data_IF_539959346199
#
_entry.id   IF_539959346199
#
_cell.length_a   1.000
_cell.length_b   1.000
_cell.length_c   1.000
_cell.angle_alpha   90.00
_cell.angle_beta   90.00
_cell.angle_gamma   90.00
#
_symmetry.space_group_name_H-M   'P 1'
#
loop_
_entity.id
_entity.type
_entity.pdbx_description
1 polymer ?
#
# COMPACT_ATOMS: atom_id res chain seq x y z
N UNK A 1 12.79 8.91 -0.78
CA UNK A 1 12.51 8.83 0.39
C UNK A 1 12.40 10.01 1.62
N UNK A 2 12.58 11.20 0.78
CA UNK A 2 11.87 12.31 2.00
C UNK A 2 10.28 12.52 2.05
N UNK A 3 9.29 11.83 1.56
CA UNK A 3 7.95 12.07 1.60
C UNK A 3 7.23 10.79 2.40
N UNK A 4 7.76 9.60 3.02
CA UNK A 4 7.69 8.80 4.10
C UNK A 4 7.54 9.28 5.30
N UNK A 5 8.58 9.83 5.64
CA UNK A 5 8.75 10.71 6.53
C UNK A 5 7.87 12.12 6.85
N UNK A 6 6.90 12.12 6.00
CA UNK A 6 6.07 13.46 5.95
C UNK A 6 4.95 13.01 6.96
N UNK A 7 4.29 11.80 5.88
CA UNK A 7 2.80 11.52 6.73
C UNK A 7 2.65 11.10 7.78
N UNK A 8 3.56 9.88 8.02
CA UNK A 8 3.93 9.43 9.74
C UNK A 8 4.26 10.42 10.43
N UNK A 9 5.20 11.35 10.39
CA UNK A 9 5.45 12.76 10.98
C UNK A 9 4.17 13.61 10.90
N UNK A 10 3.45 13.96 10.38
CA UNK A 10 2.53 14.45 10.36
C UNK A 10 1.10 13.63 11.23
N UNK A 11 0.82 12.64 11.52
CA UNK A 11 -0.24 12.37 11.96
C UNK A 11 0.53 12.09 13.64
N UNK A 12 1.82 11.40 13.97
CA UNK A 12 2.34 11.83 15.20
C UNK A 12 2.40 12.93 15.64
N UNK A 13 2.85 13.98 15.25
CA UNK A 13 2.85 15.51 15.61
C UNK A 13 1.79 16.03 15.25
N UNK A 14 0.88 15.65 15.11
CA UNK A 14 -0.64 16.01 14.87
C UNK A 14 -1.61 15.11 16.67
N UNK A 15 -1.00 14.10 16.78
CA UNK A 15 -1.40 13.65 17.84
C UNK A 15 -0.48 14.28 19.11
N UNK A 16 0.62 14.64 18.73
CA UNK A 16 1.20 15.15 19.98
C UNK A 16 0.77 16.53 20.27
N UNK A 17 0.92 17.37 18.97
CA UNK A 17 -0.12 18.61 19.18
C UNK A 17 -1.36 18.65 19.89
N UNK A 18 -2.40 17.72 19.54
CA UNK A 18 -3.41 17.18 20.14
C UNK A 18 -3.39 17.10 21.67
N UNK A 19 -2.49 16.48 22.12
CA UNK A 19 -1.97 16.08 23.23
C UNK A 19 -1.55 17.58 24.49
N UNK A 20 -0.62 18.12 23.58
CA UNK A 20 -0.21 19.38 23.93
C UNK A 20 -1.08 20.44 23.97
N UNK A 21 -2.43 20.47 22.75
CA UNK A 21 -3.25 21.54 23.11
C UNK A 21 -4.07 21.45 23.84
N UNK A 22 -4.67 19.72 24.22
CA UNK A 22 -5.55 19.52 25.75
C UNK A 22 -4.59 19.77 26.96
N UNK A 23 -3.50 19.55 27.08
CA UNK A 23 -3.11 19.48 28.52
C UNK A 23 -2.80 21.33 28.60
N UNK A 24 -3.14 22.31 27.82
CA UNK A 24 -3.19 23.57 27.74
C UNK A 24 -4.87 24.72 28.19
N UNK A 25 -5.42 23.62 27.09
CA UNK A 25 -7.10 23.81 27.09
C UNK A 25 -7.75 23.59 28.44
N UNK A 26 -8.05 21.72 28.66
CA UNK A 26 -8.27 21.31 29.67
C UNK A 26 -8.04 22.26 30.86
N UNK A 27 -6.95 22.90 31.55
CA UNK A 27 -7.25 23.39 33.05
C UNK A 27 -8.13 24.91 32.79
N UNK A 28 -8.00 25.39 31.41
CA UNK A 28 -8.46 26.90 31.40
C UNK A 28 -10.13 26.94 31.10
N UNK A 29 -10.51 25.62 30.83
CA UNK A 29 -12.23 25.17 30.00
C UNK A 29 -12.80 25.51 31.22
N UNK A 30 -14.67 25.59 30.84
CA UNK A 30 -15.53 25.06 32.00
C UNK A 30 -15.23 23.90 31.77
N UNK A 31 -15.93 23.26 33.40
CA UNK A 31 -16.02 21.71 33.28
C UNK A 31 -17.41 21.27 32.11
N UNK A 32 -18.19 21.57 31.82
CA UNK A 32 -19.05 21.42 31.00
C UNK A 32 -18.83 21.60 29.24
N UNK A 33 -17.66 21.87 28.88
CA UNK A 33 -16.81 21.71 27.81
C UNK A 33 -16.17 20.55 27.79
N UNK A 34 -16.07 20.00 28.50
CA UNK A 34 -14.36 18.85 28.75
C UNK A 34 -14.95 17.54 27.97
N UNK A 35 -16.44 17.22 28.60
CA UNK A 35 -17.06 16.35 27.21
C UNK A 35 -17.02 16.49 26.18
N UNK A 36 -17.21 17.51 25.76
CA UNK A 36 -16.80 18.16 24.35
C UNK A 36 -15.80 17.66 23.51
N UNK A 37 -14.75 18.31 24.18
CA UNK A 37 -13.18 17.96 24.10
C UNK A 37 -12.78 16.40 23.54
N UNK A 38 -13.61 15.79 24.59
CA UNK A 38 -13.14 14.39 24.77
C UNK A 38 -13.66 13.80 23.21
N UNK A 39 -14.87 14.03 23.29
CA UNK A 39 -15.56 13.55 21.80
C UNK A 39 -14.75 13.46 20.85
N UNK A 40 -14.72 15.55 20.83
CA UNK A 40 -13.74 15.66 19.43
C UNK A 40 -12.22 14.88 19.45
N UNK A 41 -11.76 14.76 20.42
CA UNK A 41 -10.62 13.52 20.60
C UNK A 41 -10.72 12.39 19.70
N UNK A 42 -11.53 11.68 20.16
CA UNK A 42 -12.16 10.25 19.95
C UNK A 42 -12.39 10.14 18.68
N UNK A 43 -12.82 11.05 17.69
CA UNK A 43 -13.15 11.40 16.34
C UNK A 43 -11.88 11.47 15.47
N UNK A 44 -11.37 12.16 16.56
CA UNK A 44 -9.80 12.75 15.44
C UNK A 44 -9.33 11.06 15.06
N UNK A 45 -9.45 10.89 16.31
CA UNK A 45 -8.12 9.22 16.50
C UNK A 45 -9.00 8.21 15.74
N UNK A 46 -9.93 8.11 15.80
CA UNK A 46 -11.30 7.14 14.55
C UNK A 46 -10.51 8.02 13.24
N UNK A 47 -10.74 9.01 12.82
CA UNK A 47 -10.46 10.01 11.27
C UNK A 47 -8.70 9.46 10.89
N UNK A 48 -7.91 9.24 12.33
CA UNK A 48 -6.76 9.13 12.15
C UNK A 48 -5.92 7.42 11.67
N UNK A 49 -6.88 6.58 11.72
CA UNK A 49 -7.02 4.91 11.52
C UNK A 49 -6.86 4.41 10.16
N UNK A 50 -7.65 5.43 9.58
CA UNK A 50 -7.76 5.21 7.90
C UNK A 50 -6.04 5.54 7.37
N UNK A 51 -5.84 6.57 7.27
CA UNK A 51 -4.29 7.25 6.92
C UNK A 51 -3.35 6.12 7.44
N UNK A 52 -3.49 5.53 8.99
CA UNK A 52 -2.49 4.72 9.37
C UNK A 52 -2.44 3.40 8.69
N UNK A 53 -3.66 2.98 8.23
CA UNK A 53 -4.01 1.69 7.73
C UNK A 53 -3.23 1.58 6.35
N UNK A 54 -3.41 2.92 5.38
CA UNK A 54 -2.58 2.91 4.10
C UNK A 54 -1.42 2.70 4.22
N UNK A 55 -0.73 3.58 5.54
CA UNK A 55 0.77 3.48 5.32
C UNK A 55 0.70 2.41 5.82
N UNK A 56 0.57 1.33 6.64
CA UNK A 56 0.82 0.24 7.19
C UNK A 56 0.99 -0.98 5.67
N UNK A 57 0.14 -0.89 5.07
CA UNK A 57 0.04 -1.10 3.72
C UNK A 57 1.30 -0.97 2.36
N UNK A 58 1.42 0.57 2.46
CA UNK A 58 2.54 0.50 1.43
C UNK A 58 3.77 0.22 2.31
N UNK A 59 3.95 0.16 3.39
CA UNK A 59 5.20 -0.41 3.94
C UNK A 59 5.28 -1.84 3.85
N UNK A 60 3.71 -2.90 4.08
CA UNK A 60 4.45 -3.62 3.84
C UNK A 60 4.59 -4.50 2.39
N UNK A 61 4.04 -3.53 1.47
CA UNK A 61 4.35 -3.70 0.14
C UNK A 61 5.79 -3.61 -0.33
N UNK A 62 6.27 -2.65 0.40
CA UNK A 62 7.19 -2.34 0.38
C UNK A 62 8.80 -3.39 0.73
N UNK A 63 8.13 -3.62 2.32
CA UNK A 63 9.01 -5.02 2.38
C UNK A 63 8.53 -6.68 2.44
N UNK A 64 7.16 -6.70 2.15
CA UNK A 64 7.07 -8.04 1.14
C UNK A 64 6.64 -8.04 -0.09
N UNK A 65 6.88 -6.97 -1.04
CA UNK A 65 6.70 -7.09 -2.20
C UNK A 65 5.29 -7.31 -2.58
N UNK A 66 4.61 -8.48 -2.32
CA UNK A 66 3.35 -8.76 -2.83
C UNK A 66 2.32 -8.87 -1.66
N UNK A 67 1.54 -8.42 -1.25
CA UNK A 67 0.22 -8.75 -0.35
C UNK A 67 -0.90 -9.49 -0.60
N UNK A 68 -1.26 -10.72 0.12
CA UNK A 68 -2.60 -11.06 -0.34
C UNK A 68 -3.67 -10.79 1.01
N UNK A 69 -4.49 -10.15 0.43
CA UNK A 69 -5.87 -10.11 1.12
C UNK A 69 -6.93 -11.18 0.87
N UNK A 70 -6.97 -12.09 1.57
CA UNK A 70 -7.56 -13.39 1.51
C UNK A 70 -9.33 -12.89 2.41
N UNK A 71 -9.83 -12.03 2.52
CA UNK A 71 -10.98 -11.10 3.40
C UNK A 71 -11.28 -10.84 1.61
N UNK A 72 -10.82 -9.80 1.54
CA UNK A 72 -11.57 -9.12 0.34
C UNK A 72 -11.52 -9.32 -1.34
N UNK A 73 -10.01 -10.65 -0.98
CA UNK A 73 -9.67 -11.19 -2.20
C UNK A 73 -9.44 -10.71 -3.10
N UNK A 74 -8.38 -9.39 -2.90
CA UNK A 74 -7.50 -8.49 -3.71
C UNK A 74 -6.39 -9.03 -2.98
N UNK A 75 -5.34 -8.38 -4.33
CA UNK A 75 -3.37 -8.60 -4.62
C UNK A 75 -3.30 -6.77 -4.09
N UNK A 76 -2.53 -6.91 -3.36
CA UNK A 76 -1.71 -5.35 -3.43
C UNK A 76 -0.22 -5.62 -3.84
N UNK A 77 -0.12 -4.98 -4.92
CA UNK A 77 1.57 -5.28 -5.51
C UNK A 77 2.22 -3.76 -5.45
N UNK A 78 3.24 -3.70 -5.94
CA UNK A 78 3.76 -2.60 -6.25
C UNK A 78 3.57 -2.24 -7.16
N UNK A 79 3.20 -0.67 -7.58
CA UNK A 79 2.89 -0.15 -8.86
C UNK A 79 4.13 -0.31 -9.54
N UNK A 80 3.59 -0.90 -10.73
CA UNK A 80 4.60 -0.90 -12.23
C UNK A 80 5.19 0.60 -12.79
N UNK A 81 5.97 1.04 -12.34
CA UNK A 81 6.96 2.03 -12.69
C UNK A 81 7.23 1.84 -14.56
N UNK A 82 7.70 0.93 -15.35
CA UNK A 82 7.65 0.58 -16.45
C UNK A 82 6.75 1.30 -17.13
N UNK A 83 5.75 1.01 -16.86
CA UNK A 83 4.24 1.06 -17.63
C UNK A 83 3.78 2.38 -17.49
N UNK A 84 4.37 3.03 -16.85
CA UNK A 84 3.84 4.49 -16.63
C UNK A 84 4.06 5.93 -18.05
N UNK A 85 3.01 6.08 -18.42
CA UNK A 85 2.77 6.48 -19.86
C UNK A 85 3.45 7.92 -20.08
N UNK A 86 4.42 8.39 -21.11
CA UNK A 86 5.19 9.11 -21.37
C UNK A 86 4.94 10.66 -20.73
N UNK A 87 3.63 10.78 -20.94
CA UNK A 87 3.22 12.16 -20.31
C UNK A 87 2.70 12.22 -18.81
N UNK A 88 2.80 10.70 -17.71
CA UNK A 88 3.09 10.99 -16.59
C UNK A 88 4.58 11.05 -15.74
N UNK A 89 5.77 11.19 -16.92
CA UNK A 89 7.01 10.87 -16.32
C UNK A 89 7.40 12.32 -16.25
N UNK A 90 7.41 13.57 -16.88
CA UNK A 90 7.51 14.60 -17.28
C UNK A 90 7.29 15.36 -15.65
N UNK A 91 6.13 15.24 -14.57
CA UNK A 91 6.16 15.31 -13.34
C UNK A 91 6.83 15.63 -12.23
N UNK A 92 7.90 14.63 -12.21
CA UNK A 92 8.55 14.38 -11.01
C UNK A 92 8.04 13.30 -10.43
N UNK A 93 7.22 12.51 -11.23
CA UNK A 93 6.29 11.66 -10.22
C UNK A 93 7.04 9.79 -10.06
N UNK A 94 8.18 9.65 -10.35
CA UNK A 94 9.15 8.79 -9.94
C UNK A 94 9.15 8.47 -7.92
N UNK A 95 9.38 9.98 -8.20
CA UNK A 95 9.85 9.98 -6.54
C UNK A 95 8.74 10.03 -5.42
N UNK A 96 7.18 10.24 -6.37
CA UNK A 96 5.87 10.39 -5.98
C UNK A 96 5.48 8.82 -5.50
N UNK A 97 5.72 7.89 -6.56
CA UNK A 97 4.76 6.73 -6.96
C UNK A 97 5.66 5.83 -6.66
N UNK A 98 6.91 5.80 -6.39
CA UNK A 98 7.92 5.07 -5.68
C UNK A 98 7.54 4.00 -4.29
N UNK A 99 6.28 4.61 -3.95
CA UNK A 99 5.20 3.60 -2.87
C UNK A 99 3.90 3.72 -3.04
N UNK A 100 3.38 4.02 -4.45
CA UNK A 100 2.26 3.26 -4.92
C UNK A 100 2.21 2.18 -4.69
N UNK A 101 1.30 1.53 -4.83
CA UNK A 101 0.21 0.13 -4.55
C UNK A 101 -0.75 -0.25 -5.34
N UNK A 102 -0.96 -0.94 -5.74
CA UNK A 102 -1.85 -0.91 -7.00
C UNK A 102 -2.86 -2.14 -6.04
N UNK A 103 -4.43 -2.05 -5.92
CA UNK A 103 -5.12 -2.90 -5.72
C UNK A 103 -5.96 -3.65 -7.11
N UNK A 104 -5.30 -5.32 -6.89
CA UNK A 104 -6.07 -5.70 -7.84
C UNK A 104 -7.11 -7.06 -7.42
N UNK A 105 -8.21 -7.20 -7.79
CA UNK A 105 -9.09 -8.09 -7.45
C UNK A 105 -8.07 -9.00 -8.21
N UNK A 106 -8.70 -10.44 -7.35
CA UNK A 106 -8.18 -11.97 -8.04
C UNK A 106 -8.41 -11.97 -8.90
N UNK A 107 -10.11 -11.90 -9.47
CA UNK A 107 -11.14 -12.13 -10.27
C UNK A 107 -10.60 -11.80 -11.36
N UNK A 108 -9.82 -10.46 -11.51
CA UNK A 108 -9.43 -9.65 -12.44
C UNK A 108 -8.18 -10.57 -13.59
N UNK A 109 -7.49 -11.00 -12.61
CA UNK A 109 -6.24 -11.68 -13.08
C UNK A 109 -7.03 -13.07 -14.68
N UNK A 110 -6.58 -12.83 -15.23
CA UNK A 110 -6.44 -13.78 -16.60
C UNK A 110 -5.32 -14.96 -17.25
N UNK A 111 -4.15 -14.16 -16.70
CA UNK A 111 -3.06 -15.04 -17.10
C UNK A 111 -2.25 -14.39 -16.32
N UNK A 112 -0.76 -15.48 -15.63
CA UNK A 112 0.79 -15.11 -15.11
C UNK A 112 1.69 -15.91 -15.96
N UNK A 113 2.44 -14.87 -16.59
CA UNK A 113 3.76 -15.34 -17.09
C UNK A 113 4.60 -15.25 -16.43
N UNK A 114 5.83 -16.49 -16.22
CA UNK A 114 7.27 -16.73 -15.13
C UNK A 114 8.24 -16.03 -16.07
N UNK A 115 8.88 -15.01 -15.90
CA UNK A 115 10.62 -14.41 -17.04
C UNK A 115 11.57 -15.28 -16.26
N UNK A 116 12.41 -15.73 -16.85
CA UNK A 116 14.02 -15.98 -15.98
C UNK A 116 14.43 -15.48 -15.36
N UNK A 117 14.42 -15.57 -13.73
CA UNK A 117 15.00 -14.46 -13.26
C UNK A 117 14.44 -14.11 -11.92
N UNK A 118 14.03 -13.17 -11.74
CA UNK A 118 13.45 -12.43 -10.31
C UNK A 118 12.19 -11.85 -10.91
N UNK A 119 11.80 -11.98 -12.15
CA UNK A 119 10.74 -10.89 -12.61
C UNK A 119 9.49 -12.32 -12.60
N UNK A 120 7.90 -11.70 -12.61
CA UNK A 120 7.02 -12.31 -12.94
C UNK A 120 6.00 -11.28 -13.29
N UNK A 121 5.54 -11.47 -14.55
CA UNK A 121 3.54 -10.64 -15.27
C UNK A 121 2.78 -11.27 -14.51
N UNK A 122 1.95 -10.16 -14.49
CA UNK A 122 0.27 -10.54 -14.28
C UNK A 122 -0.37 -9.32 -15.42
N UNK A 123 -1.17 -10.54 -15.71
CA UNK A 123 -2.29 -10.40 -16.70
C UNK A 123 -3.53 -10.06 -16.73
N UNK A 124 -3.97 -9.42 -17.26
CA UNK A 124 -5.65 -9.56 -16.78
C UNK A 124 -6.66 -7.94 -17.17
N UNK A 125 -7.57 -7.72 -17.00
CA UNK A 125 -8.50 -6.57 -17.30
C UNK A 125 -7.82 -5.39 -17.16
N UNK A 126 -7.15 -5.12 -15.95
CA UNK A 126 -5.95 -4.13 -15.69
C UNK A 126 -4.91 -3.75 -16.86
N UNK A 127 -4.57 -5.02 -17.99
CA UNK A 127 -3.53 -4.91 -18.43
C UNK A 127 -2.34 -6.14 -17.87
N UNK A 128 -1.01 -5.59 -18.28
CA UNK A 128 0.13 -6.13 -17.92
C UNK A 128 0.63 -5.02 -16.73
N UNK A 129 1.43 -6.46 -15.62
CA UNK A 129 2.01 -5.55 -14.76
C UNK A 129 2.76 -6.31 -14.24
N UNK A 130 4.31 -5.95 -14.56
CA UNK A 130 5.73 -6.57 -13.95
C UNK A 130 6.04 -6.36 -12.50
N UNK A 131 6.12 -7.70 -12.02
CA UNK A 131 6.84 -7.28 -10.50
C UNK A 131 8.23 -8.15 -10.21
N UNK A 132 8.41 -7.54 -9.68
CA UNK A 132 10.49 -7.35 -9.56
C UNK A 132 10.35 -8.09 -7.88
N UNK A 133 11.09 -9.29 -8.00
CA UNK A 133 11.52 -10.09 -6.90
C UNK A 133 13.01 -9.27 -6.43
N UNK A 134 13.03 -9.73 -4.88
CA UNK A 134 14.68 -9.54 -4.56
C UNK A 134 15.61 -11.34 -4.59
N UNK A 135 14.60 -11.79 -4.75
CA UNK A 135 15.06 -13.59 -5.10
C UNK A 135 14.41 -14.26 -5.77
N UNK A 136 14.24 -15.47 -6.73
CA UNK A 136 13.67 -16.38 -6.87
C UNK A 136 13.63 -16.97 -6.07
N UNK A 137 13.41 -17.49 -4.58
CA UNK A 137 12.83 -18.40 -4.21
C UNK A 137 11.67 -17.34 -3.54
N UNK A 138 11.73 -16.19 -3.56
CA UNK A 138 10.39 -15.70 -3.16
C UNK A 138 9.32 -15.14 -4.20
N UNK A 139 9.76 -15.15 -5.28
CA UNK A 139 9.08 -14.98 -6.51
C UNK A 139 8.27 -16.48 -6.72
N UNK A 140 8.69 -17.80 -6.71
CA UNK A 140 8.14 -18.84 -6.63
C UNK A 140 6.85 -19.07 -5.23
N UNK A 141 7.42 -18.97 -4.11
CA UNK A 141 6.75 -18.71 -3.19
C UNK A 141 5.49 -17.49 -3.40
N UNK A 142 5.87 -16.36 -3.58
CA UNK A 142 4.70 -15.99 -4.40
C UNK A 142 3.35 -16.55 -5.30
N UNK A 143 4.57 -17.00 -6.35
CA UNK A 143 3.55 -18.01 -7.46
C UNK A 143 3.01 -19.00 -6.78
N UNK A 144 3.56 -19.89 -5.63
CA UNK A 144 2.92 -20.44 -5.22
C UNK A 144 1.14 -20.41 -4.80
N UNK A 145 1.62 -19.44 -3.68
CA UNK A 145 0.66 -18.74 -3.43
C UNK A 145 -0.76 -18.12 -4.15
N UNK A 146 -0.41 -17.37 -5.24
CA UNK A 146 -1.15 -17.25 -6.39
C UNK A 146 -2.03 -18.39 -6.92
N UNK A 147 -0.59 -19.43 -7.04
CA UNK A 147 -1.90 -20.80 -7.63
C UNK A 147 -3.01 -20.92 -6.51
N UNK A 148 -2.61 -21.05 -5.22
CA UNK A 148 -3.26 -21.19 -4.08
C UNK A 148 -4.77 -20.77 -4.44
N UNK A 149 -4.61 -19.92 -4.58
CA UNK A 149 -6.13 -18.62 -4.56
C UNK A 149 -6.70 -18.12 -5.62
N UNK A 150 -6.15 -18.64 -6.56
CA UNK A 150 -6.59 -18.42 -8.08
C UNK A 150 -6.33 -19.18 -9.08
N UNK A 151 -7.65 -20.45 -9.62
CA UNK A 151 -7.40 -20.58 -11.23
C UNK A 151 -6.70 -20.27 -12.50
N UNK A 152 -6.26 -19.75 -12.47
CA UNK A 152 -5.07 -18.94 -13.65
C UNK A 152 -4.42 -19.73 -14.00
N UNK A 153 -4.72 -19.52 -15.73
CA UNK A 153 -3.96 -20.35 -16.55
C UNK A 153 -2.17 -19.41 -16.39
N UNK A 154 -1.55 -20.62 -16.04
CA UNK A 154 -0.33 -20.34 -16.23
C UNK A 154 0.54 -20.15 -17.16
N UNK A 155 1.30 -19.12 -18.10
CA UNK A 155 2.28 -18.99 -19.48
C UNK A 155 3.04 -19.55 -19.58
N UNK A 156 3.82 -20.44 -20.61
CA UNK A 156 5.08 -20.80 -20.24
C UNK A 156 5.78 -19.92 -20.14
N UNK A 157 6.97 -20.97 -19.76
CA UNK A 157 8.19 -20.06 -19.18
C UNK A 157 8.53 -19.55 -20.26
N UNK A 158 9.16 -18.40 -20.11
CA UNK A 158 10.00 -17.48 -21.33
C UNK A 158 11.30 -17.58 -21.45
N UNK A 159 12.12 -18.93 -21.78
CA UNK A 159 13.31 -19.36 -21.44
C UNK A 159 14.49 -18.04 -22.41
N UNK A 160 14.47 -16.82 -22.03
CA UNK A 160 15.58 -16.37 -22.27
C UNK A 160 16.40 -16.15 -21.37
#
# INVERSE_FOLDING_TARGET
>A
MAKHFFSAGIITTGLIAMFYTNSYLLPNIPPEYTKVVFCLDVLIVIISLYPIKKMAERVAVRYFGVVFDDTEKKIVIPADLENSSCGENLRLNFIRKMGDFEEINVKDISSVTREKGVNLYIHGQFGSRKINFSNKQKRDECLSALQARTSVRFGRDLGY
#
